data_IF_125856808406
#
_entry.id   IF_125856808406
#
_cell.length_a   1.000
_cell.length_b   1.000
_cell.length_c   1.000
_cell.angle_alpha   90.00
_cell.angle_beta   90.00
_cell.angle_gamma   90.00
#
_symmetry.space_group_name_H-M   'P 1'
#
loop_
_entity.id
_entity.type
_entity.pdbx_description
1 polymer ?
#
# COMPACT_ATOMS: atom_id res chain seq x y z
N UNK A 1 41.80 -23.04 2.26
CA UNK A 1 41.14 -22.97 1.00
C UNK A 1 40.42 -24.09 1.14
N UNK A 2 38.52 -22.97 1.60
CA UNK A 2 37.24 -23.90 1.50
C UNK A 2 36.71 -23.18 0.89
N UNK A 3 35.54 -23.48 -0.18
CA UNK A 3 35.04 -23.15 -0.90
C UNK A 3 33.64 -21.68 -0.79
N UNK A 4 33.76 -21.06 -1.75
CA UNK A 4 32.69 -19.54 -1.80
C UNK A 4 31.61 -20.64 -2.54
N UNK A 5 30.34 -21.42 -2.19
CA UNK A 5 29.32 -21.51 -3.04
C UNK A 5 28.51 -21.82 -2.56
N UNK A 6 27.88 -21.32 -1.51
CA UNK A 6 26.66 -21.83 -0.28
C UNK A 6 26.19 -20.61 -0.05
N UNK A 7 26.45 -18.86 -0.88
CA UNK A 7 25.39 -17.79 -0.74
C UNK A 7 24.98 -17.19 -2.02
N UNK A 8 24.82 -18.17 -3.13
CA UNK A 8 23.81 -17.86 -3.78
C UNK A 8 22.65 -18.32 -4.18
N UNK A 9 22.02 -19.19 -3.44
CA UNK A 9 20.66 -20.08 -3.60
C UNK A 9 19.15 -19.31 -3.77
N UNK A 10 19.23 -17.94 -2.74
CA UNK A 10 17.77 -17.38 -2.65
C UNK A 10 17.89 -16.64 -3.81
N UNK A 11 18.83 -15.89 -4.40
CA UNK A 11 18.88 -15.30 -5.78
C UNK A 11 18.68 -15.96 -7.21
N UNK A 12 18.95 -17.18 -7.20
CA UNK A 12 19.30 -18.26 -8.01
C UNK A 12 17.51 -18.75 -8.25
N UNK A 13 17.15 -18.93 -7.05
CA UNK A 13 15.71 -19.38 -7.22
C UNK A 13 14.45 -18.73 -7.45
N UNK A 14 14.67 -17.20 -7.01
CA UNK A 14 14.25 -16.31 -7.73
C UNK A 14 14.29 -15.90 -9.51
N UNK A 15 15.37 -15.88 -9.86
CA UNK A 15 15.72 -15.70 -11.14
C UNK A 15 15.43 -16.97 -12.14
N UNK A 16 14.83 -18.14 -11.12
CA UNK A 16 14.50 -19.41 -12.22
C UNK A 16 13.23 -19.64 -11.95
N UNK A 17 12.31 -18.74 -12.02
CA UNK A 17 10.78 -19.05 -12.52
C UNK A 17 10.98 -19.10 -13.63
N UNK A 18 10.62 -20.59 -14.08
CA UNK A 18 10.59 -20.91 -15.45
C UNK A 18 9.22 -19.96 -16.10
N UNK A 19 9.16 -19.11 -17.07
CA UNK A 19 8.34 -18.42 -17.68
C UNK A 19 6.91 -19.63 -17.55
N UNK A 20 5.79 -19.56 -17.08
CA UNK A 20 4.60 -20.32 -17.36
C UNK A 20 4.50 -20.33 -18.53
N UNK A 21 3.87 -21.67 -19.23
CA UNK A 21 3.51 -22.17 -20.74
C UNK A 21 2.26 -20.49 -20.61
N UNK A 22 2.81 -20.28 -22.41
CA UNK A 22 2.16 -19.08 -22.77
C UNK A 22 0.25 -18.82 -22.43
N UNK A 23 0.08 -20.70 -22.71
CA UNK A 23 -1.58 -21.01 -22.24
C UNK A 23 -1.61 -20.81 -21.23
N UNK A 24 -1.10 -21.01 -20.19
CA UNK A 24 -1.03 -20.89 -18.80
C UNK A 24 -1.11 -19.28 -18.17
N UNK A 25 -0.28 -18.52 -18.75
CA UNK A 25 -0.05 -17.03 -19.23
C UNK A 25 -1.76 -16.21 -19.30
N UNK A 26 -2.16 -16.86 -20.60
CA UNK A 26 -3.30 -15.96 -20.58
C UNK A 26 -4.32 -16.61 -19.91
N UNK A 27 -4.72 -17.73 -19.63
CA UNK A 27 -5.25 -18.38 -18.54
C UNK A 27 -5.73 -17.55 -17.18
N UNK A 28 -4.64 -17.24 -16.88
CA UNK A 28 -4.23 -16.60 -15.56
C UNK A 28 -4.27 -14.99 -15.48
N UNK A 29 -4.61 -14.53 -16.98
CA UNK A 29 -5.00 -13.00 -17.14
C UNK A 29 -6.61 -13.07 -17.39
N UNK A 30 -7.30 -14.18 -18.34
CA UNK A 30 -8.81 -14.71 -18.11
C UNK A 30 -9.07 -14.12 -16.64
N UNK A 31 -8.52 -15.19 -15.97
CA UNK A 31 -9.39 -15.52 -14.27
C UNK A 31 -9.07 -14.23 -13.31
N UNK A 32 -7.81 -13.46 -13.71
CA UNK A 32 -7.55 -12.26 -12.60
C UNK A 32 -8.77 -11.02 -13.93
N UNK A 33 -9.13 -11.18 -14.86
CA UNK A 33 -10.26 -9.99 -15.70
C UNK A 33 -11.37 -10.31 -16.13
N UNK A 34 -11.86 -11.91 -15.13
CA UNK A 34 -12.78 -12.93 -15.24
C UNK A 34 -14.33 -11.80 -14.76
N UNK A 35 -14.05 -10.50 -14.47
CA UNK A 35 -15.29 -9.50 -13.86
C UNK A 35 -15.14 -8.40 -14.76
N UNK A 36 -14.84 -8.42 -16.09
CA UNK A 36 -14.95 -7.04 -16.59
C UNK A 36 -14.04 -7.71 -18.14
N UNK A 37 -14.17 -6.24 -18.79
CA UNK A 37 -13.43 -5.95 -20.23
C UNK A 37 -11.83 -5.51 -19.84
N UNK A 38 -11.01 -6.02 -20.66
CA UNK A 38 -9.46 -5.17 -20.50
C UNK A 38 -9.15 -5.27 -21.57
N UNK A 39 -7.93 -4.26 -22.00
CA UNK A 39 -7.50 -3.83 -22.66
C UNK A 39 -6.06 -4.97 -23.60
N UNK A 40 -5.96 -5.26 -24.53
CA UNK A 40 -5.08 -6.71 -25.07
C UNK A 40 -4.32 -5.54 -26.22
N UNK A 41 -2.79 -5.34 -25.95
CA UNK A 41 -1.78 -4.86 -26.98
C UNK A 41 -1.01 -5.71 -27.06
N UNK A 42 -0.80 -6.15 -28.56
CA UNK A 42 0.42 -6.42 -28.96
C UNK A 42 1.19 -5.13 -29.19
N UNK A 43 2.48 -4.88 -28.61
CA UNK A 43 3.08 -3.94 -29.07
C UNK A 43 4.77 -4.33 -29.73
N UNK A 44 5.11 -4.40 -30.67
CA UNK A 44 5.92 -4.36 -31.66
C UNK A 44 7.59 -3.54 -31.11
N UNK A 45 6.65 -2.28 -30.02
CA UNK A 45 8.11 -1.44 -29.85
C UNK A 45 7.60 -0.98 -28.30
N UNK A 46 8.21 0.02 -27.78
CA UNK A 46 8.07 0.52 -26.57
C UNK A 46 6.90 2.07 -26.80
N UNK A 47 6.54 2.24 -27.99
CA UNK A 47 5.60 3.30 -28.33
C UNK A 47 3.90 3.44 -28.06
N UNK A 48 3.95 2.33 -28.93
CA UNK A 48 1.98 1.82 -28.68
C UNK A 48 1.76 1.99 -27.02
N UNK A 49 2.14 1.21 -26.25
CA UNK A 49 2.17 1.17 -24.89
C UNK A 49 2.21 2.04 -24.11
N UNK A 50 3.01 3.32 -24.54
CA UNK A 50 3.16 4.63 -23.87
C UNK A 50 1.88 5.27 -24.41
N UNK A 51 1.72 5.16 -25.70
CA UNK A 51 0.37 5.97 -26.20
C UNK A 51 -0.83 5.42 -25.92
N UNK A 52 -1.36 4.14 -25.91
CA UNK A 52 -2.14 3.17 -24.97
C UNK A 52 -2.91 4.22 -23.83
N UNK A 53 -1.59 4.25 -23.05
CA UNK A 53 -1.42 4.31 -21.42
C UNK A 53 -2.16 5.99 -21.31
N UNK A 54 -1.40 6.63 -22.31
CA UNK A 54 -2.33 8.28 -22.19
C UNK A 54 -3.34 7.78 -22.69
N UNK A 55 -3.69 7.37 -23.96
CA UNK A 55 -5.45 7.06 -24.07
C UNK A 55 -6.28 6.92 -22.98
N UNK A 56 -5.83 6.06 -22.62
CA UNK A 56 -6.79 5.35 -21.08
C UNK A 56 -6.87 6.65 -20.18
N UNK A 57 -5.92 7.17 -19.89
CA UNK A 57 -5.89 8.97 -19.20
C UNK A 57 -6.82 9.79 -19.41
N UNK A 58 -7.61 9.97 -20.51
CA UNK A 58 -8.45 10.64 -21.28
C UNK A 58 -9.97 10.71 -20.19
N UNK A 59 -10.35 11.88 -20.07
CA UNK A 59 -11.69 11.74 -19.24
C UNK A 59 -12.71 10.47 -19.60
N UNK A 60 -12.75 10.41 -21.26
CA UNK A 60 -13.43 9.26 -21.43
C UNK A 60 -13.47 7.81 -20.59
N UNK A 61 -12.40 7.62 -21.20
CA UNK A 61 -11.52 6.58 -20.81
C UNK A 61 -11.10 6.49 -19.64
N UNK A 62 -11.14 7.02 -18.63
CA UNK A 62 -10.20 6.30 -16.99
C UNK A 62 -11.60 6.31 -16.32
N UNK A 63 -12.86 6.86 -16.48
CA UNK A 63 -13.50 6.10 -15.99
C UNK A 63 -14.21 4.69 -16.56
N UNK A 64 -13.76 3.96 -17.23
CA UNK A 64 -13.81 2.61 -17.53
C UNK A 64 -12.78 1.34 -17.04
N UNK A 65 -11.74 2.49 -16.15
CA UNK A 65 -10.60 1.74 -15.52
C UNK A 65 -10.24 0.11 -16.05
N UNK A 66 -10.10 0.41 -17.73
CA UNK A 66 -9.81 -0.78 -18.04
C UNK A 66 -8.69 -1.37 -17.93
N UNK A 67 -8.53 -2.82 -17.47
CA UNK A 67 -6.82 -2.97 -17.03
C UNK A 67 -6.38 -3.31 -18.53
N UNK A 68 -5.01 -2.83 -18.98
CA UNK A 68 -4.02 -2.73 -19.90
C UNK A 68 -3.10 -3.78 -19.85
N UNK A 69 -3.31 -4.95 -21.00
CA UNK A 69 -1.69 -6.29 -20.98
C UNK A 69 -1.57 -5.92 -22.35
N UNK A 70 -0.22 -5.17 -21.81
CA UNK A 70 1.11 -5.02 -23.43
C UNK A 70 1.68 -6.83 -23.49
N UNK A 71 1.47 -7.09 -24.40
CA UNK A 71 2.23 -7.87 -24.85
C UNK A 71 3.47 -7.29 -25.80
N UNK A 72 4.79 -7.93 -25.13
CA UNK A 72 6.52 -6.83 -26.27
C UNK A 72 6.04 -8.68 -27.23
N UNK A 73 5.73 -7.79 -28.58
CA UNK A 73 6.33 -8.56 -29.78
C UNK A 73 7.68 -8.39 -30.07
N UNK A 74 8.66 -7.80 -29.76
CA UNK A 74 10.18 -7.47 -29.81
C UNK A 74 10.88 -8.32 -29.61
N UNK A 75 12.29 -8.03 -29.01
CA UNK A 75 13.22 -8.94 -28.27
C UNK A 75 13.62 -9.65 -27.55
N UNK A 76 12.43 -9.68 -27.15
CA UNK A 76 12.06 -10.61 -26.03
C UNK A 76 10.65 -10.52 -26.17
N UNK A 77 10.02 -11.68 -26.59
CA UNK A 77 8.61 -12.00 -26.73
C UNK A 77 7.89 -12.49 -25.68
N UNK A 78 7.50 -11.78 -25.00
CA UNK A 78 6.17 -12.35 -23.93
C UNK A 78 5.35 -13.61 -24.87
N UNK A 79 5.41 -15.04 -24.24
CA UNK A 79 4.76 -15.96 -25.05
C UNK A 79 2.73 -15.88 -24.79
N UNK A 80 2.76 -14.54 -24.51
CA UNK A 80 1.06 -14.56 -24.25
C UNK A 80 0.95 -13.77 -26.34
N UNK A 81 1.91 -13.05 -27.21
CA UNK A 81 1.86 -12.56 -27.76
C UNK A 81 1.39 -13.75 -29.51
N UNK A 82 2.16 -14.92 -28.98
CA UNK A 82 2.15 -16.05 -29.86
C UNK A 82 0.51 -16.62 -29.66
N UNK A 83 0.07 -16.87 -28.61
CA UNK A 83 -1.61 -16.86 -28.58
C UNK A 83 -2.68 -16.19 -28.73
N UNK A 84 -2.39 -14.46 -28.69
CA UNK A 84 -2.92 -14.22 -28.71
C UNK A 84 -3.35 -13.86 -30.43
N UNK A 85 -2.18 -13.98 -31.19
CA UNK A 85 -2.11 -14.10 -32.84
C UNK A 85 -3.17 -15.82 -33.22
N UNK A 86 -2.31 -16.50 -32.23
CA UNK A 86 -2.89 -17.69 -32.64
C UNK A 86 -5.28 -18.10 -32.42
N UNK A 87 -5.39 -17.52 -31.38
CA UNK A 87 -6.45 -17.21 -30.46
C UNK A 87 -7.69 -16.36 -31.72
N UNK A 88 -6.99 -15.31 -32.05
CA UNK A 88 -7.15 -13.96 -32.62
C UNK A 88 -7.28 -14.22 -34.06
N UNK A 89 -6.17 -15.10 -34.67
CA UNK A 89 -6.34 -14.67 -36.33
C UNK A 89 -5.40 -13.70 -36.52
N UNK A 90 -4.72 -13.05 -35.20
CA UNK A 90 -4.33 -11.53 -36.02
C UNK A 90 -2.83 -11.78 -36.80
N UNK A 91 -2.55 -11.23 -37.65
CA UNK A 91 -1.45 -10.86 -38.64
C UNK A 91 -0.16 -10.43 -37.98
N UNK A 92 1.15 -10.55 -37.93
CA UNK A 92 2.15 -10.60 -37.44
C UNK A 92 1.86 -8.68 -37.49
N UNK A 93 2.44 -8.28 -36.11
CA UNK A 93 2.20 -6.58 -36.25
C UNK A 93 1.36 -6.23 -35.09
N UNK A 94 1.46 -4.86 -34.64
CA UNK A 94 0.89 -3.99 -33.74
C UNK A 94 -0.73 -4.57 -33.50
N UNK A 95 -1.20 -4.87 -32.52
CA UNK A 95 -2.70 -5.30 -32.54
C UNK A 95 -3.55 -4.80 -31.38
N UNK A 96 -4.64 -3.89 -31.17
CA UNK A 96 -5.25 -3.97 -30.01
C UNK A 96 -6.99 -4.91 -30.34
N UNK A 97 -7.02 -5.10 -28.81
CA UNK A 97 -8.39 -5.80 -28.43
C UNK A 97 -9.08 -5.09 -27.39
N UNK A 98 -10.31 -5.20 -27.30
CA UNK A 98 -11.34 -5.10 -26.09
C UNK A 98 -11.98 -6.55 -25.99
N UNK A 99 -11.51 -7.19 -25.15
CA UNK A 99 -11.78 -8.80 -24.71
C UNK A 99 -12.44 -8.41 -22.99
N UNK A 100 -13.65 -9.32 -23.44
CA UNK A 100 -14.70 -9.65 -22.44
C UNK A 100 -13.64 -10.65 -21.76
N UNK A 101 -14.62 -10.83 -20.18
CA UNK A 101 -14.29 -11.48 -19.38
C UNK A 101 -14.29 -12.93 -19.25
N UNK A 102 -14.39 -13.77 -20.90
CA UNK A 102 -14.47 -14.83 -21.40
C UNK A 102 -13.57 -15.16 -22.18
N UNK A 103 -13.14 -14.04 -22.40
CA UNK A 103 -11.68 -13.81 -23.80
C UNK A 103 -11.91 -13.82 -24.99
N UNK A 104 -13.18 -13.42 -25.14
CA UNK A 104 -13.98 -13.03 -26.73
C UNK A 104 -13.56 -11.47 -26.83
N UNK A 105 -13.17 -11.42 -28.15
CA UNK A 105 -12.92 -10.28 -28.83
C UNK A 105 -14.51 -9.24 -29.21
N UNK A 106 -14.14 -8.58 -28.48
CA UNK A 106 -15.56 -7.32 -29.16
C UNK A 106 -15.15 -6.54 -29.94
N UNK A 107 -14.42 -5.71 -29.99
CA UNK A 107 -14.07 -4.48 -31.11
C UNK A 107 -11.76 -4.99 -30.85
N UNK A 108 -11.58 -4.64 -32.09
CA UNK A 108 -9.73 -4.85 -32.25
C UNK A 108 -9.76 -3.69 -33.83
N UNK A 109 -8.67 -3.85 -33.52
CA UNK A 109 -8.07 -2.54 -34.58
C UNK A 109 -6.21 -3.25 -34.92
N UNK A 110 -5.88 -2.81 -35.87
CA UNK A 110 -4.29 -2.73 -36.14
C UNK A 110 -3.80 -1.24 -36.11
N UNK A 111 -4.31 -0.30 -36.16
CA UNK A 111 -3.73 1.26 -36.24
C UNK A 111 -3.65 1.45 -34.69
N UNK A 112 -2.92 2.51 -34.56
CA UNK A 112 -2.42 2.99 -32.86
C UNK A 112 -3.39 3.74 -32.68
N UNK A 113 -4.29 3.12 -31.47
CA UNK A 113 -5.50 3.37 -30.93
C UNK A 113 -5.36 4.97 -30.20
N UNK A 114 -6.45 6.00 -30.75
CA UNK A 114 -6.37 7.17 -30.14
C UNK A 114 -7.81 7.28 -28.87
N UNK A 115 -7.53 8.15 -27.78
CA UNK A 115 -8.71 7.81 -26.62
C UNK A 115 -10.24 7.88 -27.54
N UNK A 116 -10.25 8.66 -28.83
CA UNK A 116 -11.25 8.90 -29.26
C UNK A 116 -11.93 7.71 -30.14
N UNK A 117 -11.65 6.95 -30.67
CA UNK A 117 -11.44 5.52 -30.98
C UNK A 117 -11.85 4.56 -30.28
N UNK A 118 -10.78 4.41 -28.76
CA UNK A 118 -11.38 3.44 -27.59
C UNK A 118 -12.55 3.82 -26.97
N UNK A 119 -12.87 5.11 -27.14
CA UNK A 119 -13.88 5.79 -26.35
C UNK A 119 -15.35 5.03 -27.17
N UNK A 120 -15.32 5.45 -28.50
CA UNK A 120 -16.13 4.69 -29.90
C UNK A 120 -16.24 2.89 -29.54
N UNK A 121 -15.18 2.49 -29.62
CA UNK A 121 -15.07 0.86 -29.57
C UNK A 121 -15.56 0.49 -28.25
N UNK A 122 -15.67 0.74 -26.91
CA UNK A 122 -15.88 0.71 -26.04
C UNK A 122 -17.24 0.78 -25.91
N UNK A 123 -18.01 1.73 -26.02
CA UNK A 123 -19.25 2.50 -26.66
C UNK A 123 -20.32 1.43 -27.34
N UNK A 124 -19.32 1.00 -28.54
CA UNK A 124 -20.32 0.14 -29.78
C UNK A 124 -20.06 -1.14 -29.30
N UNK A 125 -19.34 -2.18 -28.66
CA UNK A 125 -19.22 -3.35 -27.60
C UNK A 125 -19.95 -2.88 -26.56
N UNK A 126 -20.62 -1.84 -26.22
CA UNK A 126 -22.43 -1.85 -25.21
C UNK A 126 -20.71 -2.26 -23.75
N UNK A 127 -19.77 -2.14 -23.42
CA UNK A 127 -18.70 -1.94 -22.24
C UNK A 127 -19.15 -0.40 -21.26
N UNK A 128 -19.46 -1.81 -19.62
CA UNK A 128 -19.69 -0.44 -19.35
C UNK A 128 -18.52 -0.54 -17.86
N UNK A 129 -18.41 0.14 -16.84
CA UNK A 129 -17.59 0.43 -16.19
C UNK A 129 -17.88 0.10 -15.39
N UNK A 130 -17.10 -0.79 -14.32
CA UNK A 130 -17.11 -1.84 -13.09
C UNK A 130 -17.67 -0.96 -11.73
N UNK A 131 -17.45 0.30 -11.66
CA UNK A 131 -18.10 1.39 -11.25
C UNK A 131 -19.84 1.59 -11.66
N UNK A 132 -20.11 1.35 -12.92
CA UNK A 132 -21.58 1.76 -13.23
C UNK A 132 -22.46 0.30 -13.05
N UNK A 133 -21.36 -0.77 -13.31
CA UNK A 133 -22.24 -2.15 -12.48
C UNK A 133 -22.71 -2.08 -11.27
N UNK A 134 -21.74 -1.93 -10.25
CA UNK A 134 -22.30 -1.27 -9.08
C UNK A 134 -22.61 -0.64 -8.35
N UNK A 135 -22.72 0.54 -8.93
CA UNK A 135 -24.08 1.25 -9.02
C UNK A 135 -25.00 0.77 -9.33
N UNK A 136 -25.44 0.45 -10.34
CA UNK A 136 -26.63 -0.78 -10.69
C UNK A 136 -27.31 -1.89 -10.17
N UNK A 137 -25.96 -2.31 -9.28
CA UNK A 137 -26.41 -3.46 -8.27
C UNK A 137 -26.91 -2.81 -7.23
N UNK A 138 -26.05 -1.53 -6.52
CA UNK A 138 -26.66 -1.03 -5.29
C UNK A 138 -27.66 -0.36 -5.35
N UNK A 139 -28.55 0.00 -6.28
CA UNK A 139 -29.90 0.38 -6.34
C UNK A 139 -30.49 -0.48 -6.30
N UNK A 140 -30.50 -1.97 -6.55
CA UNK A 140 -30.90 -3.15 -6.16
C UNK A 140 -31.00 -3.31 -4.94
N UNK A 141 -29.69 -3.02 -4.25
CA UNK A 141 -29.38 -3.56 -2.75
C UNK A 141 -28.51 -2.80 -2.43
N UNK A 142 -29.28 -1.71 -1.91
CA UNK A 142 -28.84 -0.39 -1.02
C UNK A 142 -27.63 -0.70 0.01
N UNK A 143 -27.85 -1.80 1.12
CA UNK A 143 -27.22 -2.00 2.18
C UNK A 143 -26.34 -2.93 1.81
N UNK A 144 -25.75 -3.53 0.46
CA UNK A 144 -24.59 -4.42 0.33
C UNK A 144 -23.50 -3.36 0.63
N UNK A 145 -23.10 -3.50 2.02
CA UNK A 145 -21.77 -3.14 2.33
C UNK A 145 -20.52 -3.30 1.78
N UNK A 146 -20.63 -4.91 1.24
CA UNK A 146 -19.36 -5.34 0.36
C UNK A 146 -19.75 -4.78 -1.10
N UNK A 147 -20.34 -4.49 -1.76
CA UNK A 147 -20.43 -3.74 -3.06
C UNK A 147 -20.13 -2.01 -3.56
N UNK A 148 -20.33 -1.57 -1.61
CA UNK A 148 -20.00 -0.43 -1.74
C UNK A 148 -19.22 0.21 -1.42
N UNK A 149 -17.97 -1.34 -0.87
CA UNK A 149 -16.81 -0.97 -0.73
C UNK A 149 -15.82 -0.92 -1.92
N UNK A 150 -16.35 -2.06 -2.60
CA UNK A 150 -16.06 -2.48 -4.15
C UNK A 150 -15.86 -0.88 -4.66
N UNK A 151 -17.24 -0.32 -4.81
CA UNK A 151 -17.34 0.72 -5.75
C UNK A 151 -16.80 2.26 -5.47
N UNK A 152 -16.18 2.15 -3.56
CA UNK A 152 -15.04 2.81 -2.97
C UNK A 152 -13.86 3.05 -3.71
N UNK A 153 -13.73 1.27 -3.82
CA UNK A 153 -12.66 1.32 -4.59
C UNK A 153 -11.90 1.46 -6.08
N UNK A 154 -13.28 1.28 -6.93
CA UNK A 154 -13.01 1.72 -8.21
C UNK A 154 -12.72 3.19 -8.14
N UNK A 155 -13.87 4.17 -7.70
CA UNK A 155 -13.79 5.31 -7.24
C UNK A 155 -12.21 6.03 -6.97
N UNK A 156 -11.75 5.26 -6.31
CA UNK A 156 -10.66 5.82 -5.59
C UNK A 156 -9.47 5.59 -6.92
N UNK A 157 -9.94 4.24 -7.61
CA UNK A 157 -8.47 3.82 -8.57
C UNK A 157 -8.52 5.31 -9.83
N UNK A 158 -10.07 5.56 -10.23
CA UNK A 158 -9.89 6.77 -11.14
C UNK A 158 -9.60 8.12 -10.68
N UNK A 159 -10.25 8.47 -9.06
CA UNK A 159 -9.73 9.60 -8.67
C UNK A 159 -7.99 9.72 -8.63
N UNK A 160 -7.29 8.86 -8.18
CA UNK A 160 -5.86 8.62 -8.49
C UNK A 160 -5.47 9.08 -9.55
N UNK A 161 -6.01 8.58 -10.53
CA UNK A 161 -5.48 8.50 -12.06
C UNK A 161 -5.62 10.06 -12.44
N UNK A 162 -6.47 10.49 -12.24
CA UNK A 162 -7.15 12.12 -12.56
C UNK A 162 -5.71 13.21 -11.45
N UNK A 163 -5.77 13.14 -10.49
CA UNK A 163 -4.83 13.76 -9.35
C UNK A 163 -3.91 13.75 -10.00
N UNK A 164 -3.29 12.39 -10.16
CA UNK A 164 -1.67 12.54 -10.58
C UNK A 164 -1.70 13.42 -12.17
N UNK A 165 -2.79 13.15 -13.05
CA UNK A 165 -2.54 13.85 -14.04
C UNK A 165 -2.45 15.56 -14.01
N UNK A 166 -3.72 15.33 -13.17
CA UNK A 166 -3.80 17.50 -12.58
C UNK A 166 -2.21 18.26 -11.62
N UNK A 167 -1.64 17.26 -10.68
CA UNK A 167 -0.54 17.50 -10.56
C UNK A 167 0.94 17.45 -11.63
N UNK A 168 0.67 16.19 -12.11
CA UNK A 168 2.18 16.33 -13.41
C UNK A 168 1.73 17.31 -14.07
N UNK A 169 0.82 18.32 -14.68
CA UNK A 169 0.79 19.19 -15.42
C UNK A 169 0.86 20.44 -15.20
N UNK A 170 1.66 20.75 -13.50
CA UNK A 170 1.33 22.05 -13.19
C UNK A 170 3.25 22.60 -13.14
N UNK A 171 3.78 23.22 -13.50
CA UNK A 171 4.55 23.63 -13.50
C UNK A 171 5.42 23.10 -12.09
N UNK A 172 6.29 21.88 -12.51
CA UNK A 172 7.22 21.99 -11.26
C UNK A 172 8.07 22.84 -11.03
N UNK A 173 8.02 23.78 -9.80
CA UNK A 173 8.70 24.75 -9.23
C UNK A 173 9.94 24.21 -9.47
N UNK A 174 11.31 24.90 -10.73
CA UNK A 174 12.13 24.40 -11.09
C UNK A 174 12.93 25.16 -10.05
N UNK A 175 13.45 24.25 -8.66
CA UNK A 175 14.08 25.06 -7.36
C UNK A 175 14.38 23.85 -6.84
N UNK A 176 14.64 22.72 -6.91
CA UNK A 176 15.27 21.49 -5.76
C UNK A 176 16.39 21.65 -6.96
N UNK A 177 17.81 21.74 -6.80
CA UNK A 177 19.19 21.41 -5.66
C UNK A 177 19.01 21.74 -5.02
N UNK A 178 18.48 21.13 -3.90
CA UNK A 178 18.91 21.09 -2.24
C UNK A 178 18.71 19.74 -1.50
N UNK A 179 20.30 18.89 -1.32
CA UNK A 179 20.45 18.14 -0.84
C UNK A 179 20.52 18.71 0.82
N UNK A 180 19.09 18.70 0.82
CA UNK A 180 18.93 18.91 2.50
C UNK A 180 17.77 17.68 3.15
N UNK A 181 18.56 16.43 3.34
CA UNK A 181 17.86 15.03 4.20
C UNK A 181 17.42 15.91 5.54
N UNK A 182 15.79 16.41 5.15
CA UNK A 182 15.46 17.22 6.50
C UNK A 182 14.21 17.16 6.46
N UNK A 183 13.15 17.26 5.86
CA UNK A 183 12.07 17.68 6.04
C UNK A 183 10.99 17.19 4.94
N UNK A 184 9.95 16.24 5.13
CA UNK A 184 8.58 15.56 4.11
C UNK A 184 8.33 17.09 3.28
N UNK A 185 8.87 16.87 2.19
CA UNK A 185 7.49 18.45 1.55
C UNK A 185 6.68 18.46 1.65
N UNK A 186 6.17 19.67 1.69
CA UNK A 186 4.66 19.68 2.09
C UNK A 186 3.98 19.30 0.73
N UNK A 187 2.86 18.46 1.48
CA UNK A 187 1.55 17.77 0.28
C UNK A 187 0.85 18.95 -0.62
N UNK A 188 1.18 19.00 -1.72
CA UNK A 188 0.64 19.88 -2.40
C UNK A 188 -1.03 19.47 -2.60
N UNK A 189 -1.43 20.31 -2.42
CA UNK A 189 -3.42 20.44 -2.24
C UNK A 189 -3.68 20.58 -4.07
N UNK A 190 -4.89 20.23 -4.18
CA UNK A 190 -5.62 20.55 -5.32
C UNK A 190 -6.36 21.39 -5.19
N UNK A 191 -6.69 22.20 -6.25
CA UNK A 191 -7.50 23.45 -5.92
C UNK A 191 -9.07 23.11 -5.90
N UNK A 192 -9.91 23.47 -5.23
CA UNK A 192 -11.39 23.26 -5.41
C UNK A 192 -12.29 23.18 -5.88
N UNK A 193 -12.46 23.41 -7.22
CA UNK A 193 -12.80 22.85 -8.74
C UNK A 193 -12.22 21.71 -8.78
N UNK A 194 -10.93 21.00 -9.04
CA UNK A 194 -10.23 19.97 -9.84
C UNK A 194 -10.49 18.97 -8.56
N UNK A 195 -10.46 19.52 -7.53
CA UNK A 195 -10.95 18.83 -6.48
C UNK A 195 -12.47 17.82 -6.23
N UNK A 196 -13.13 18.81 -6.67
CA UNK A 196 -14.38 18.51 -6.08
C UNK A 196 -14.40 17.53 -7.91
N UNK A 197 -13.87 17.44 -8.80
CA UNK A 197 -14.50 17.35 -9.93
C UNK A 197 -14.21 15.72 -10.09
N UNK A 198 -13.13 15.46 -9.33
CA UNK A 198 -12.37 14.35 -9.53
C UNK A 198 -12.60 13.67 -7.77
N UNK A 199 -13.01 14.05 -6.95
CA UNK A 199 -13.00 13.24 -5.45
C UNK A 199 -14.64 13.33 -5.36
N UNK A 200 -14.86 13.99 -5.62
CA UNK A 200 -16.94 14.24 -5.15
C UNK A 200 -17.70 12.34 -5.73
N UNK A 201 -17.52 12.04 -5.69
CA UNK A 201 -17.99 10.21 -6.34
C UNK A 201 -17.23 9.64 -5.00
N UNK A 202 -16.05 9.61 -4.69
CA UNK A 202 -15.46 8.85 -3.75
C UNK A 202 -15.91 9.23 -2.54
N UNK A 203 -15.87 10.71 -2.39
CA UNK A 203 -16.25 11.67 -1.11
C UNK A 203 -17.70 10.86 -0.44
N UNK A 204 -18.81 10.93 -1.49
CA UNK A 204 -19.48 10.44 -1.15
C UNK A 204 -20.02 9.01 -1.22
N UNK A 205 -19.57 8.60 -1.59
CA UNK A 205 -19.20 7.01 -1.17
C UNK A 205 -18.72 6.55 0.08
N UNK A 206 -17.84 7.04 0.49
CA UNK A 206 -16.57 7.16 1.94
C UNK A 206 -17.76 7.56 3.02
N UNK A 207 -18.42 8.72 2.26
CA UNK A 207 -19.35 9.23 3.53
C UNK A 207 -20.92 8.21 4.04
N UNK A 208 -20.90 7.50 3.03
CA UNK A 208 -22.48 6.78 3.17
C UNK A 208 -21.97 5.43 3.94
N UNK A 209 -20.66 5.28 3.38
CA UNK A 209 -19.98 4.07 4.29
C UNK A 209 -20.22 4.05 5.59
N UNK A 210 -19.27 5.26 6.31
CA UNK A 210 -19.15 5.52 7.40
C UNK A 210 -20.20 5.88 8.41
N UNK A 211 -21.34 6.12 7.50
CA UNK A 211 -22.69 6.70 8.06
C UNK A 211 -23.42 5.62 8.25
N UNK A 212 -22.75 4.26 8.00
CA UNK A 212 -23.68 3.06 8.36
C UNK A 212 -22.30 1.87 9.43
N UNK A 213 -22.72 0.86 9.22
CA UNK A 213 -21.39 -0.43 10.25
C UNK A 213 -20.68 -0.52 9.23
N UNK A 214 -19.38 -0.37 9.26
CA UNK A 214 -18.19 -0.16 8.29
C UNK A 214 -17.12 -1.07 9.38
N UNK A 215 -17.49 -1.23 10.29
CA UNK A 215 -16.34 -1.91 11.79
C UNK A 215 -15.80 -3.01 10.92
N UNK A 216 -17.13 -4.04 10.05
CA UNK A 216 -16.30 -5.41 9.65
C UNK A 216 -15.21 -5.19 8.48
N UNK A 217 -15.64 -4.07 7.99
CA UNK A 217 -14.60 -3.87 6.61
C UNK A 217 -13.80 -2.43 7.08
N UNK A 218 -13.41 -2.36 8.23
CA UNK A 218 -12.28 -1.31 8.82
C UNK A 218 -10.48 -1.92 7.92
N UNK A 219 -10.52 -2.93 7.85
CA UNK A 219 -9.37 -3.50 7.37
C UNK A 219 -9.31 -3.12 5.99
N UNK A 220 -10.34 -3.14 4.70
CA UNK A 220 -10.17 -3.23 3.62
C UNK A 220 -10.81 -1.81 2.99
N UNK A 221 -11.30 -0.73 3.94
CA UNK A 221 -11.55 0.34 3.67
C UNK A 221 -10.30 1.17 4.16
N UNK A 222 -9.37 0.61 5.33
CA UNK A 222 -7.60 0.99 5.35
C UNK A 222 -7.33 0.80 3.77
N UNK A 223 -6.75 -0.22 3.59
CA UNK A 223 -6.19 -0.59 2.16
C UNK A 223 -6.62 0.01 1.58
N UNK A 224 -7.76 0.22 1.19
CA UNK A 224 -8.31 1.54 0.00
C UNK A 224 -7.75 2.91 0.30
N UNK A 225 -7.78 3.45 1.41
CA UNK A 225 -7.12 4.77 1.56
C UNK A 225 -5.64 4.62 2.00
N UNK A 226 -4.72 3.48 1.78
CA UNK A 226 -3.81 3.48 1.63
C UNK A 226 -2.99 3.70 0.30
N UNK A 227 -4.06 3.34 -0.45
CA UNK A 227 -3.67 3.64 -1.68
C UNK A 227 -4.34 4.77 -2.47
N UNK A 228 -4.83 5.11 -1.54
CA UNK A 228 -5.54 6.64 -2.11
C UNK A 228 -4.58 7.72 -2.11
N UNK A 229 -4.73 8.96 -3.15
CA UNK A 229 -4.21 10.12 -3.09
C UNK A 229 -4.52 11.24 -2.53
N UNK A 230 -5.46 10.81 -1.37
CA UNK A 230 -6.36 11.27 -0.84
C UNK A 230 -5.88 12.84 0.21
N UNK A 231 -4.55 12.65 0.49
CA UNK A 231 -3.63 13.57 1.08
C UNK A 231 -3.71 15.27 0.16
N UNK A 232 -4.19 14.92 -1.43
CA UNK A 232 -3.81 15.53 -2.07
C UNK A 232 -5.32 16.55 -2.05
N UNK A 233 -6.44 16.01 -1.65
CA UNK A 233 -8.14 16.33 -2.08
C UNK A 233 -8.37 16.95 -0.13
N UNK A 234 -8.86 18.13 -0.75
CA UNK A 234 -9.49 19.31 0.91
C UNK A 234 -11.19 18.62 0.93
N UNK A 235 -11.57 17.98 -0.12
CA UNK A 235 -12.72 17.45 0.43
C UNK A 235 -12.45 15.81 1.06
N UNK A 236 -11.65 15.28 0.93
CA UNK A 236 -11.39 13.82 1.26
C UNK A 236 -10.80 14.45 3.26
N UNK A 237 -10.28 15.46 2.89
CA UNK A 237 -9.03 15.65 4.14
C UNK A 237 -10.47 15.77 5.29
N UNK A 238 -11.60 16.69 4.74
CA UNK A 238 -12.74 17.22 5.25
C UNK A 238 -13.40 16.25 5.94
N UNK A 239 -13.79 15.30 4.93
CA UNK A 239 -14.72 14.27 5.54
C UNK A 239 -14.09 12.87 6.54
N UNK A 240 -12.34 13.03 6.16
CA UNK A 240 -11.99 11.85 7.02
C UNK A 240 -11.78 13.04 8.53
N UNK A 241 -11.36 14.41 8.52
CA UNK A 241 -11.09 15.11 10.12
C UNK A 241 -12.76 15.13 10.44
N UNK A 242 -13.73 15.26 10.05
CA UNK A 242 -15.43 15.21 10.30
C UNK A 242 -15.63 14.05 11.08
N UNK A 243 -15.04 12.33 10.51
CA UNK A 243 -15.17 11.26 11.38
C UNK A 243 -14.28 10.75 12.21
N UNK A 244 -13.27 11.48 12.73
CA UNK A 244 -12.08 11.34 13.34
C UNK A 244 -12.90 10.51 14.58
N UNK A 245 -13.28 11.50 15.41
CA UNK A 245 -14.01 11.18 16.48
C UNK A 245 -14.94 9.67 16.42
N UNK A 246 -15.41 9.43 15.61
CA UNK A 246 -16.43 8.42 15.49
C UNK A 246 -15.72 7.00 15.45
N UNK A 247 -14.16 7.15 14.36
CA UNK A 247 -12.71 6.36 14.19
C UNK A 247 -12.70 5.86 15.77
N UNK A 248 -12.33 7.32 16.32
CA UNK A 248 -11.92 6.83 17.46
C UNK A 248 -12.65 5.95 18.92
N UNK A 249 -13.47 6.53 18.50
CA UNK A 249 -14.65 5.49 19.10
C UNK A 249 -14.86 4.26 18.85
N UNK A 250 -14.74 3.86 17.52
CA UNK A 250 -14.46 2.23 16.61
C UNK A 250 -13.14 1.96 17.41
N UNK A 251 -12.13 2.17 17.92
CA UNK A 251 -11.39 1.66 18.23
C UNK A 251 -11.58 1.70 19.84
N UNK A 252 -11.84 2.20 20.91
CA UNK A 252 -12.31 2.75 21.89
C UNK A 252 -13.10 1.12 22.09
N UNK A 253 -13.72 0.86 21.59
CA UNK A 253 -15.33 -0.05 21.80
C UNK A 253 -14.28 -1.22 21.14
N UNK A 254 -13.30 -1.56 20.48
CA UNK A 254 -12.55 -2.59 20.01
C UNK A 254 -11.07 -2.18 20.32
N UNK A 255 -10.49 -2.28 20.88
CA UNK A 255 -9.46 -1.70 20.85
C UNK A 255 -8.09 -3.43 20.30
N UNK A 256 -8.25 -4.70 20.67
CA UNK A 256 -7.69 -5.52 20.08
C UNK A 256 -7.98 -5.64 18.38
N UNK A 257 -8.95 -4.94 17.83
CA UNK A 257 -9.34 -5.43 16.24
C UNK A 257 -8.70 -4.57 15.25
N UNK A 258 -8.38 -5.49 14.44
CA UNK A 258 -7.36 -4.50 13.40
C UNK A 258 -7.86 -4.23 12.18
N UNK A 259 -9.30 -3.87 12.50
CA UNK A 259 -10.34 -3.68 11.36
C UNK A 259 -10.62 -1.70 11.70
N UNK A 260 -11.26 -1.50 12.71
CA UNK A 260 -10.55 -0.30 13.46
C UNK A 260 -9.71 0.83 13.36
N UNK A 261 -8.38 0.33 14.24
CA UNK A 261 -7.04 0.32 13.51
C UNK A 261 -6.64 0.66 12.55
N UNK A 262 -6.66 0.00 11.46
CA UNK A 262 -6.40 -0.13 10.11
C UNK A 262 -6.87 1.63 9.73
N UNK A 263 -8.40 1.61 9.67
CA UNK A 263 -9.09 2.48 9.06
C UNK A 263 -8.25 3.43 9.77
N UNK A 264 -8.26 3.93 11.20
CA UNK A 264 -8.00 4.97 11.84
C UNK A 264 -6.19 5.39 11.68
N UNK A 265 -5.96 4.62 11.63
CA UNK A 265 -4.25 5.12 10.88
C UNK A 265 -3.76 5.89 9.86
N UNK A 266 -4.83 4.66 8.76
CA UNK A 266 -4.92 5.26 7.27
C UNK A 266 -5.57 6.61 7.03
N UNK A 267 -6.58 6.95 7.64
CA UNK A 267 -7.17 7.94 7.83
C UNK A 267 -6.37 9.30 8.59
N UNK A 268 -5.85 9.26 9.40
CA UNK A 268 -4.42 9.49 10.28
C UNK A 268 -3.71 9.82 9.41
N UNK A 269 -2.93 8.81 8.90
CA UNK A 269 -1.75 9.87 8.04
C UNK A 269 -2.41 10.24 6.26
N UNK A 270 -3.67 9.92 5.87
CA UNK A 270 -3.71 11.40 5.14
C UNK A 270 -4.17 12.21 4.87
N UNK A 271 -4.52 12.43 6.86
CA UNK A 271 -4.77 14.11 7.67
C UNK A 271 -3.89 14.64 8.07
N UNK A 272 -2.19 14.27 7.84
CA UNK A 272 -0.72 14.94 8.43
C UNK A 272 -1.05 14.20 9.62
N UNK A 273 -1.65 13.12 10.33
CA UNK A 273 -0.89 12.32 11.16
C UNK A 273 -1.57 12.88 12.28
N UNK A 274 -2.28 12.24 12.72
CA UNK A 274 -3.49 12.43 13.86
C UNK A 274 -2.50 12.02 15.51
N UNK A 275 -2.64 12.51 16.25
CA UNK A 275 -2.08 12.51 17.82
C UNK A 275 -1.87 11.19 18.24
N UNK A 276 -1.74 9.83 18.15
CA UNK A 276 -1.85 8.72 18.91
C UNK A 276 -2.20 8.08 20.32
N UNK A 277 -1.34 9.66 21.04
CA UNK A 277 -1.13 9.34 22.34
C UNK A 277 -2.28 9.61 22.93
N UNK A 278 -2.59 10.75 22.60
CA UNK A 278 -4.17 11.12 23.49
C UNK A 278 -4.92 9.85 23.23
N UNK A 279 -5.27 9.39 21.90
CA UNK A 279 -6.08 8.02 21.88
C UNK A 279 -5.97 7.28 22.86
N UNK A 280 -4.62 6.33 23.14
CA UNK A 280 -3.76 5.40 23.93
C UNK A 280 -4.77 5.67 25.04
N UNK A 281 -3.89 6.77 25.68
CA UNK A 281 -4.77 7.45 26.98
C UNK A 281 -5.94 7.10 27.20
N UNK A 282 -6.96 7.30 26.10
CA UNK A 282 -8.59 6.91 26.55
C UNK A 282 -8.79 4.95 26.07
N UNK A 283 -8.11 4.49 26.10
CA UNK A 283 -8.21 2.79 26.40
C UNK A 283 -8.16 2.21 27.57
N UNK A 284 -8.89 1.24 27.91
CA UNK A 284 -9.40 0.89 29.26
C UNK A 284 -8.96 -0.36 28.99
N UNK A 285 -8.34 -0.94 29.42
CA UNK A 285 -7.91 -2.46 29.58
C UNK A 285 -9.15 -3.42 29.49
N UNK A 286 -9.10 -4.64 28.67
CA UNK A 286 -10.39 -5.34 28.77
C UNK A 286 -10.26 -6.18 29.58
N UNK A 287 -10.97 -7.09 30.30
CA UNK A 287 -10.90 -8.09 30.95
C UNK A 287 -9.97 -9.05 29.78
N UNK A 288 -9.07 -9.81 30.49
CA UNK A 288 -7.89 -10.58 30.10
C UNK A 288 -6.99 -10.29 28.43
N UNK A 289 -6.49 -8.69 28.70
CA UNK A 289 -5.88 -7.73 27.56
C UNK A 289 -4.66 -7.36 28.58
N UNK A 290 -3.94 -6.77 28.41
CA UNK A 290 -2.84 -6.04 28.89
C UNK A 290 -2.34 -4.85 28.18
N UNK A 291 -2.11 -3.73 28.95
CA UNK A 291 -1.80 -2.19 27.99
C UNK A 291 -1.00 -2.34 26.67
N UNK A 292 -0.17 -3.43 27.05
CA UNK A 292 0.73 -3.64 25.57
C UNK A 292 -0.03 -4.42 24.57
N UNK A 293 -1.15 -5.09 24.74
CA UNK A 293 -2.13 -5.42 23.44
C UNK A 293 -1.93 -4.83 22.48
N UNK A 294 -2.62 -3.35 22.71
CA UNK A 294 -2.87 -2.46 21.71
C UNK A 294 -2.13 -1.24 21.54
N UNK A 295 -2.06 -1.00 20.14
CA UNK A 295 -2.65 -1.26 18.99
C UNK A 295 -2.35 -2.79 18.42
N UNK A 296 -2.80 -3.33 17.72
CA UNK A 296 -2.30 -4.74 17.30
C UNK A 296 -1.10 -4.73 16.78
N UNK A 297 -0.30 -5.72 16.41
CA UNK A 297 0.82 -5.94 16.13
C UNK A 297 0.86 -5.39 14.54
N UNK A 298 -0.35 -5.75 13.67
CA UNK A 298 -0.38 -4.72 12.47
C UNK A 298 -0.36 -3.43 12.30
N UNK A 299 -1.02 -2.92 13.23
CA UNK A 299 -1.43 -1.47 13.42
C UNK A 299 -0.19 -1.06 13.95
N UNK A 300 0.47 -1.75 15.16
CA UNK A 300 1.23 -0.92 15.44
C UNK A 300 2.55 -1.13 14.26
N UNK A 301 2.96 -1.67 13.38
CA UNK A 301 3.72 -1.79 12.49
C UNK A 301 3.53 -0.51 11.67
N UNK A 302 2.19 -0.25 11.14
CA UNK A 302 2.15 0.89 10.23
C UNK A 302 2.18 2.54 11.28
N UNK A 303 1.92 2.07 12.49
CA UNK A 303 2.15 3.56 13.10
C UNK A 303 3.63 3.68 13.49
N UNK A 304 4.51 2.78 14.11
CA UNK A 304 6.25 3.12 13.75
C UNK A 304 6.64 3.19 12.45
N UNK A 305 6.29 2.87 11.03
CA UNK A 305 6.55 2.78 10.12
C UNK A 305 6.39 4.87 9.55
N UNK A 306 5.32 5.16 10.29
CA UNK A 306 4.53 6.33 9.79
C UNK A 306 5.18 7.25 10.53
N UNK A 307 5.14 6.87 11.52
CA UNK A 307 6.00 8.18 12.72
C UNK A 307 7.19 8.23 12.51
N UNK A 308 7.58 7.18 12.08
CA UNK A 308 9.44 7.51 11.82
C UNK A 308 9.75 7.61 10.35
N UNK A 309 8.46 8.00 9.74
CA UNK A 309 8.67 8.94 8.16
C UNK A 309 8.55 10.15 8.61
N UNK A 310 7.63 10.79 9.79
CA UNK A 310 7.44 11.82 10.08
C UNK A 310 8.86 12.27 10.77
N UNK A 311 9.65 11.69 11.49
CA UNK A 311 11.01 12.03 12.33
C UNK A 311 9.95 11.59 13.79
N UNK A 312 8.58 11.53 14.13
CA UNK A 312 7.97 11.19 15.82
C UNK A 312 8.97 10.37 16.21
N UNK A 313 10.17 10.41 17.07
CA UNK A 313 10.57 9.38 17.51
C UNK A 313 10.19 9.16 19.33
N UNK A 314 9.87 10.62 19.31
CA UNK A 314 8.79 10.49 21.09
C UNK A 314 7.53 9.38 20.64
N UNK A 315 7.02 9.72 20.14
CA UNK A 315 5.67 8.72 19.95
C UNK A 315 6.02 7.46 19.88
N UNK A 316 7.24 7.53 18.87
CA UNK A 316 7.53 5.45 18.89
C UNK A 316 8.19 5.08 20.36
N UNK A 317 9.31 6.07 21.10
CA UNK A 317 9.53 5.65 22.31
C UNK A 317 8.16 5.52 23.44
N UNK A 318 7.13 6.29 23.30
CA UNK A 318 6.25 6.32 24.01
C UNK A 318 5.36 4.67 24.34
N UNK A 319 4.60 4.60 22.78
CA UNK A 319 4.45 3.35 22.53
C UNK A 319 4.96 1.96 22.64
N UNK A 320 6.34 2.05 22.07
CA UNK A 320 7.32 1.24 22.39
C UNK A 320 7.49 0.80 24.37
N UNK A 321 7.84 1.14 24.58
CA UNK A 321 8.49 1.06 26.19
C UNK A 321 7.74 0.62 27.13
N UNK A 322 5.98 0.93 26.42
CA UNK A 322 5.08 0.07 27.21
C UNK A 322 4.59 -0.70 26.85
N UNK A 323 5.56 -1.68 25.85
CA UNK A 323 5.02 -2.71 25.71
C UNK A 323 6.29 -3.49 26.02
N UNK A 324 7.48 -3.12 25.91
CA UNK A 324 9.03 -3.53 26.57
C UNK A 324 9.14 -3.69 27.88
N UNK A 325 8.11 -2.93 28.47
CA UNK A 325 7.80 -3.05 29.93
C UNK A 325 6.93 -4.81 30.54
N UNK A 326 6.62 -4.91 29.58
CA UNK A 326 5.23 -6.42 29.42
C UNK A 326 6.34 -7.85 28.85
N UNK A 327 7.14 -7.35 28.24
CA UNK A 327 7.91 -8.17 27.72
C UNK A 327 8.85 -8.38 28.93
N UNK A 328 10.02 -7.58 29.27
CA UNK A 328 10.49 -7.96 30.61
C UNK A 328 10.18 -8.23 31.85
N UNK A 329 8.62 -8.06 31.90
CA UNK A 329 7.88 -8.42 33.24
C UNK A 329 7.66 -10.11 33.06
N UNK A 330 8.04 -10.62 31.82
CA UNK A 330 8.12 -12.29 31.52
C UNK A 330 6.32 -12.35 31.16
N UNK A 331 5.46 -11.33 31.64
CA UNK A 331 3.59 -11.35 31.49
C UNK A 331 3.44 -11.94 29.50
N UNK A 332 4.18 -11.47 28.82
CA UNK A 332 4.17 -11.45 27.14
C UNK A 332 5.03 -12.50 26.84
N UNK A 333 4.75 -13.32 25.91
CA UNK A 333 5.71 -14.09 25.30
C UNK A 333 5.79 -13.82 23.37
N UNK A 334 5.93 -12.59 22.97
CA UNK A 334 6.22 -12.42 21.88
C UNK A 334 7.13 -13.15 20.62
N UNK A 335 6.63 -13.94 19.93
CA UNK A 335 6.95 -15.24 18.64
C UNK A 335 8.71 -15.69 19.10
N UNK A 336 9.37 -15.58 18.22
CA UNK A 336 10.81 -15.98 18.86
C UNK A 336 11.53 -14.62 18.54
N UNK A 337 12.92 -14.72 19.51
CA UNK A 337 14.12 -13.46 19.22
C UNK A 337 13.82 -12.27 17.78
N UNK A 338 13.62 -13.02 16.68
CA UNK A 338 13.80 -12.14 15.14
C UNK A 338 12.31 -11.31 15.53
N UNK A 339 11.27 -11.85 15.50
CA UNK A 339 10.03 -10.98 15.81
C UNK A 339 10.06 -9.77 16.76
N UNK A 340 10.64 -10.47 18.51
CA UNK A 340 11.07 -9.29 19.29
C UNK A 340 11.52 -8.39 18.47
N UNK A 341 12.76 -8.50 17.93
CA UNK A 341 13.31 -7.52 17.31
C UNK A 341 12.70 -6.70 16.35
N UNK A 342 12.56 -7.23 15.36
CA UNK A 342 11.90 -6.74 14.16
C UNK A 342 10.99 -5.27 14.58
N UNK A 343 9.90 -5.88 15.55
CA UNK A 343 8.59 -5.36 15.59
C UNK A 343 8.96 -4.71 17.34
N UNK A 344 9.98 -4.88 17.70
CA UNK A 344 9.86 -3.95 19.27
C UNK A 344 10.76 -3.52 19.57
N UNK A 345 12.47 -4.30 19.70
CA UNK A 345 13.59 -3.78 20.12
C UNK A 345 14.17 -2.96 19.20
N UNK A 346 14.71 -3.09 17.89
CA UNK A 346 14.77 -2.16 16.99
C UNK A 346 14.25 -1.09 16.55
N UNK A 347 13.09 -0.68 16.73
CA UNK A 347 12.24 -0.04 16.90
C UNK A 347 12.50 1.14 17.61
N UNK A 348 12.65 0.51 18.87
CA UNK A 348 12.76 1.24 20.37
C UNK A 348 14.10 2.03 20.45
N UNK A 349 15.22 1.12 20.32
CA UNK A 349 16.74 1.57 19.93
C UNK A 349 16.80 2.85 19.62
N UNK A 350 15.90 2.40 17.76
CA UNK A 350 16.64 3.61 16.55
C UNK A 350 15.80 5.10 17.20
N UNK A 351 14.58 4.63 17.97
CA UNK A 351 14.01 5.82 18.24
C UNK A 351 14.87 6.24 19.79
N UNK A 352 15.30 5.87 21.00
CA UNK A 352 16.23 6.07 21.68
C UNK A 352 17.63 7.16 21.09
N UNK A 353 18.15 6.21 20.52
CA UNK A 353 19.43 6.71 19.40
C UNK A 353 19.37 7.86 19.05
N UNK A 354 17.81 8.65 18.21
CA UNK A 354 17.98 9.29 16.90
C UNK A 354 17.09 10.50 18.02
N UNK A 355 16.62 10.01 19.53
CA UNK A 355 16.39 11.66 20.35
C UNK A 355 17.79 11.90 21.30
N UNK A 356 19.02 11.27 20.77
CA UNK A 356 19.83 11.23 21.78
C UNK A 356 20.26 10.42 22.92
N UNK A 357 19.31 9.56 23.17
CA UNK A 357 19.08 9.06 24.86
C UNK A 357 20.15 7.28 24.51
N UNK A 358 21.45 7.57 24.81
CA UNK A 358 22.64 6.73 24.40
C UNK A 358 22.24 6.07 25.36
N UNK A 359 22.31 6.15 26.52
CA UNK A 359 22.11 5.52 27.90
C UNK A 359 21.01 4.75 27.81
N UNK A 360 19.73 4.94 27.79
CA UNK A 360 18.35 4.14 27.70
C UNK A 360 18.83 3.32 26.52
N UNK A 361 19.53 3.36 25.93
CA UNK A 361 19.84 2.68 24.14
C UNK A 361 20.44 1.80 25.00
N UNK A 362 21.26 1.95 25.57
CA UNK A 362 22.76 0.85 25.33
C UNK A 362 21.76 0.20 27.07
N UNK A 363 21.36 0.65 27.76
CA UNK A 363 20.34 -0.40 29.11
C UNK A 363 19.49 -0.96 28.74
N UNK A 364 18.58 -0.74 27.09
CA UNK A 364 17.66 -1.72 26.73
C UNK A 364 18.19 -2.84 25.90
N UNK A 365 19.70 -2.64 25.49
CA UNK A 365 20.48 -3.55 24.86
C UNK A 365 20.73 -4.88 25.56
N UNK A 366 21.18 -4.13 27.12
CA UNK A 366 21.98 -5.47 28.22
C UNK A 366 20.27 -5.82 29.08
N UNK A 367 19.64 -5.31 29.01
CA UNK A 367 17.86 -5.84 29.36
C UNK A 367 17.77 -7.39 28.14
N UNK A 368 17.93 -6.82 26.57
CA UNK A 368 17.75 -7.69 25.99
C UNK A 368 18.53 -9.10 25.86
N UNK A 369 20.12 -8.55 25.75
CA UNK A 369 20.42 -9.87 26.17
C UNK A 369 20.51 -10.81 27.79
N UNK A 370 19.83 -9.86 28.26
CA UNK A 370 19.65 -10.89 29.60
C UNK A 370 18.13 -11.53 29.44
N UNK A 371 17.19 -11.07 28.80
CA UNK A 371 16.30 -12.45 28.38
C UNK A 371 16.63 -13.51 27.27
N UNK A 372 17.18 -13.25 25.99
CA UNK A 372 17.12 -14.27 25.42
C UNK A 372 18.83 -14.87 24.85
N UNK A 373 18.57 -16.32 24.75
CA UNK A 373 19.65 -16.54 23.97
C UNK A 373 19.64 -16.63 22.55
N UNK A 374 19.46 -15.88 22.39
CA UNK A 374 19.59 -15.11 20.56
C UNK A 374 21.17 -14.86 20.16
N UNK A 375 21.34 -16.63 19.16
CA UNK A 375 22.50 -16.36 18.48
C UNK A 375 23.11 -14.93 17.65
N UNK A 376 21.68 -14.26 17.34
CA UNK A 376 21.72 -13.46 15.98
C UNK A 376 21.97 -11.35 16.51
N UNK A 377 21.52 -11.62 17.73
CA UNK A 377 21.63 -10.41 18.51
C UNK A 377 22.42 -9.43 18.21
N UNK A 378 24.12 -9.41 18.53
CA UNK A 378 25.04 -8.58 18.33
C UNK A 378 25.31 -8.50 16.74
N UNK A 379 24.80 -9.00 16.31
CA UNK A 379 25.11 -8.66 14.94
C UNK A 379 23.69 -7.80 13.91
N UNK A 380 22.51 -7.78 14.22
CA UNK A 380 21.29 -6.98 14.05
C UNK A 380 21.93 -5.63 15.10
N UNK A 381 22.24 -5.76 15.77
CA UNK A 381 22.74 -4.61 16.93
C UNK A 381 23.49 -3.77 16.42
N UNK A 382 24.80 -4.48 15.69
CA UNK A 382 25.83 -3.75 15.58
C UNK A 382 25.36 -3.11 13.73
N UNK A 383 24.66 -4.05 13.21
CA UNK A 383 23.83 -3.63 11.79
C UNK A 383 22.94 -2.19 11.87
N UNK A 384 22.33 -2.62 12.91
CA UNK A 384 21.24 -0.93 13.17
C UNK A 384 22.47 0.31 14.09
N UNK A 385 23.05 0.34 14.62
CA UNK A 385 24.01 0.94 15.05
C UNK A 385 24.97 2.04 13.76
N UNK A 386 25.09 1.14 13.06
CA UNK A 386 26.00 1.18 11.94
C UNK A 386 25.29 2.03 10.89
N UNK A 387 23.55 1.55 10.70
CA UNK A 387 22.93 2.06 9.72
C UNK A 387 22.24 4.00 10.38
N UNK A 388 22.54 3.40 11.82
CA UNK A 388 22.31 5.29 12.73
C UNK A 388 23.58 6.21 12.44
N UNK A 389 24.69 5.43 12.00
CA UNK A 389 25.62 6.26 11.74
C UNK A 389 26.55 6.63 13.46
N UNK A 390 26.36 5.41 14.09
CA UNK A 390 26.80 5.50 15.36
C UNK A 390 27.93 4.00 15.68
N UNK A 391 29.34 4.57 14.86
CA UNK A 391 30.33 3.67 15.16
C UNK A 391 30.50 3.28 16.62
N UNK A 392 30.35 3.99 17.56
CA UNK A 392 31.38 3.36 18.91
C UNK A 392 29.97 2.55 19.56
N UNK A 393 28.37 2.71 18.92
CA UNK A 393 27.74 1.78 19.46
C UNK A 393 27.95 0.46 19.01
N UNK A 394 28.02 0.69 17.70
CA UNK A 394 28.32 -0.65 16.60
C UNK A 394 29.32 -1.34 17.06
N UNK A 395 30.24 -0.77 17.52
CA UNK A 395 31.34 -1.39 18.15
C UNK A 395 31.53 -2.28 19.60
N UNK A 396 30.47 -1.68 20.33
CA UNK A 396 29.98 -1.96 21.56
C UNK A 396 29.05 -2.86 21.27
N UNK A 397 28.03 -3.02 20.55
CA UNK A 397 26.72 -3.99 20.48
C UNK A 397 27.36 -4.86 19.92
N UNK A 398 27.69 -4.73 18.98
CA UNK A 398 28.51 -5.64 18.31
C UNK A 398 29.80 -7.37 19.14
N UNK A 399 30.58 -6.45 20.14
CA UNK A 399 31.11 -7.49 21.22
C UNK A 399 30.39 -7.78 22.12
N UNK A 400 28.69 -7.52 22.43
CA UNK A 400 27.97 -8.48 23.09
C UNK A 400 28.00 -9.72 23.35
N UNK A 401 28.24 -10.13 24.41
CA UNK A 401 28.12 -11.49 24.79
C UNK A 401 26.80 -12.24 25.26
N UNK A 402 26.23 -13.17 24.64
CA UNK A 402 24.84 -13.48 25.02
C UNK A 402 25.22 -15.06 25.94
N UNK A 403 24.03 -14.48 27.03
CA UNK A 403 24.46 -16.14 27.70
C UNK A 403 23.97 -17.34 27.32
N UNK A 404 24.56 -18.62 27.26
CA UNK A 404 24.85 -19.44 26.87
C UNK A 404 25.27 -20.17 25.68
N UNK A 405 26.24 -19.45 25.47
CA UNK A 405 27.41 -19.92 24.94
C UNK A 405 28.91 -20.46 25.66
#
# INVERSE_FOLDING_TARGET
>A
MRSPLLMLMPAILMAQRSALPPQEAFNRELKRNRLGTWLVLEDEGAAWGAAVRAALDADGLVQLNLPLRVSSGGKKPDGLSGILRDRYNWPKGPHWALVDGKGRILVEGASLPTAPILVSAAEQAGVKSRAQELEAFLKQNPDHLEARVALLGELIAVANRRTNRALAGAPASKDKLSETAGQPEPVRMLEAGPDESIWSAAVQQLDQILQGRWESMGLELGIRLRSSEAEHSPAMLALLNRYRSDLEEAVRRWPTGPEPWMLWLQASQKSGGWPLMPLLQTLQPLPGTSPGDWPPAMALNEFVKDARARKDWQAIREVMEARWEEVRSGEYRWGGGEVIWSRMVSPLLEALVSMGDVGAADQLMNEVVGLETWSGLPAQAKDLATRLNRPDLAARWGALSVKGR
#
